data_IF_972370596291
#
_entry.id   IF_972370596291
#
_cell.length_a   1.000
_cell.length_b   1.000
_cell.length_c   1.000
_cell.angle_alpha   90.00
_cell.angle_beta   90.00
_cell.angle_gamma   90.00
#
_symmetry.space_group_name_H-M   'P 1'
#
loop_
_entity.id
_entity.type
_entity.pdbx_description
1 polymer ?
#
# COMPACT_ATOMS: atom_id res chain seq x y z
N UNK A 1 -5.49 -12.70 -25.80
CA UNK A 1 -6.22 -12.04 -26.41
C UNK A 1 -6.96 -11.59 -27.47
N UNK A 2 -7.48 -12.05 -28.02
CA UNK A 2 -8.57 -11.58 -29.31
C UNK A 2 -9.68 -10.56 -29.78
N UNK A 3 -9.23 -9.38 -29.61
CA UNK A 3 -10.48 -8.54 -30.13
C UNK A 3 -11.61 -9.00 -31.23
N UNK A 4 -12.24 -8.46 -31.35
CA UNK A 4 -13.08 -9.51 -32.88
C UNK A 4 -12.53 -8.79 -34.03
N UNK A 5 -11.84 -7.41 -33.99
CA UNK A 5 -11.46 -6.77 -35.22
C UNK A 5 -10.12 -6.78 -34.93
N UNK A 6 -9.38 -7.68 -34.59
CA UNK A 6 -7.33 -8.03 -34.58
C UNK A 6 -6.92 -8.16 -35.67
N UNK A 7 -7.70 -8.10 -36.84
CA UNK A 7 -7.07 -7.76 -38.53
C UNK A 7 -6.45 -5.99 -38.22
N UNK A 8 -7.44 -5.31 -37.61
CA UNK A 8 -6.91 -3.64 -37.94
C UNK A 8 -7.09 -3.26 -36.32
N UNK A 9 -6.96 -4.33 -35.17
CA UNK A 9 -6.49 -3.27 -33.83
C UNK A 9 -5.67 -3.85 -33.63
N UNK A 10 -4.05 -2.96 -33.60
CA UNK A 10 -2.88 -3.11 -32.65
C UNK A 10 -2.72 -2.26 -31.60
N UNK A 11 -2.28 -2.62 -30.75
CA UNK A 11 -1.33 -1.70 -29.47
C UNK A 11 -1.05 -0.73 -30.00
N UNK A 12 -1.77 0.29 -29.63
CA UNK A 12 -1.47 1.82 -30.07
C UNK A 12 0.42 2.06 -29.40
N UNK A 13 1.04 2.60 -29.89
CA UNK A 13 2.45 3.45 -29.06
C UNK A 13 2.47 4.54 -28.78
N UNK A 14 2.98 5.01 -27.27
CA UNK A 14 2.76 5.84 -26.42
C UNK A 14 2.28 7.10 -27.10
N UNK A 15 3.10 7.74 -28.00
CA UNK A 15 3.39 8.99 -29.07
C UNK A 15 2.05 9.06 -29.23
N UNK A 16 0.93 7.95 -30.06
CA UNK A 16 -0.15 7.92 -30.68
C UNK A 16 -0.81 7.88 -30.11
N UNK A 17 -0.70 7.26 -28.35
CA UNK A 17 -1.67 7.59 -27.32
C UNK A 17 -2.09 8.88 -26.90
N UNK A 18 -0.64 9.48 -26.51
CA UNK A 18 -0.70 10.96 -26.26
C UNK A 18 -1.20 12.20 -27.17
N UNK A 19 -1.02 11.85 -28.24
CA UNK A 19 -1.70 12.45 -29.15
C UNK A 19 -3.36 12.34 -29.49
N UNK A 20 -4.26 11.97 -28.75
CA UNK A 20 -5.08 10.80 -29.17
C UNK A 20 -5.94 11.46 -27.36
N UNK A 21 -5.06 11.86 -26.66
CA UNK A 21 -5.68 12.36 -25.45
C UNK A 21 -5.41 13.66 -25.22
N UNK A 22 -6.59 14.53 -25.35
CA UNK A 22 -6.47 15.90 -25.33
C UNK A 22 -6.43 16.40 -23.75
N UNK A 23 -6.99 15.64 -22.90
CA UNK A 23 -6.88 16.11 -21.53
C UNK A 23 -6.55 14.59 -20.83
N UNK A 24 -5.85 15.06 -19.29
CA UNK A 24 -5.29 14.21 -18.58
C UNK A 24 -5.07 14.22 -17.62
N UNK A 25 -5.81 13.29 -17.07
CA UNK A 25 -5.77 13.31 -15.27
C UNK A 25 -4.55 12.32 -14.76
N UNK A 26 -3.68 12.87 -14.24
CA UNK A 26 -2.43 11.80 -13.55
C UNK A 26 -2.51 11.57 -12.13
N UNK A 27 -3.46 10.36 -11.36
CA UNK A 27 -2.97 10.19 -10.22
C UNK A 27 -1.72 9.36 -9.56
N UNK A 28 -0.81 9.48 -8.41
CA UNK A 28 -0.31 9.05 -8.40
C UNK A 28 0.15 9.28 -6.81
N UNK A 29 0.90 8.66 -6.18
CA UNK A 29 1.31 8.85 -4.69
C UNK A 29 2.67 8.95 -4.76
N UNK A 30 3.29 8.67 -6.11
CA UNK A 30 4.92 8.94 -6.08
C UNK A 30 5.02 9.04 -8.07
N UNK A 31 4.60 10.36 -8.30
CA UNK A 31 5.02 10.88 -9.47
C UNK A 31 6.03 10.48 -10.24
N UNK A 32 6.27 9.90 -11.66
CA UNK A 32 7.18 10.03 -12.09
C UNK A 32 7.72 11.19 -13.05
N UNK A 33 8.97 10.77 -13.54
CA UNK A 33 9.44 12.30 -14.48
C UNK A 33 8.80 12.63 -15.51
N UNK A 34 8.12 11.86 -16.00
CA UNK A 34 6.54 11.87 -17.42
C UNK A 34 5.94 12.94 -16.88
N UNK A 35 4.84 13.00 -15.51
CA UNK A 35 3.92 13.32 -15.26
C UNK A 35 4.55 14.56 -14.43
N UNK A 36 5.50 14.73 -14.59
CA UNK A 36 6.34 15.83 -13.76
C UNK A 36 6.72 17.19 -14.72
N UNK A 37 6.71 16.27 -15.80
CA UNK A 37 7.49 17.18 -17.09
C UNK A 37 6.46 17.67 -17.98
N UNK A 38 5.21 17.04 -17.95
CA UNK A 38 3.95 17.24 -19.06
C UNK A 38 2.61 17.48 -17.90
N UNK A 39 2.88 17.73 -16.29
CA UNK A 39 1.97 18.22 -15.67
C UNK A 39 1.62 19.81 -15.94
N UNK A 40 0.75 20.61 -16.20
CA UNK A 40 0.36 21.76 -16.51
C UNK A 40 0.09 21.83 -14.76
N UNK A 41 -0.39 21.43 -13.76
CA UNK A 41 -0.55 22.10 -12.83
C UNK A 41 -0.41 20.60 -11.62
N UNK A 42 0.36 20.61 -10.39
CA UNK A 42 0.67 19.61 -9.57
C UNK A 42 -0.47 20.15 -8.69
N UNK A 43 -1.56 19.63 -8.10
CA UNK A 43 -2.05 19.35 -6.92
C UNK A 43 -2.43 17.87 -5.73
N UNK A 44 -1.50 18.82 -4.81
CA UNK A 44 -1.36 17.79 -3.55
C UNK A 44 -2.55 17.13 -2.71
N UNK A 45 -2.54 16.31 -2.53
CA UNK A 45 -3.71 15.61 -1.45
C UNK A 45 -3.32 15.32 -0.33
N UNK A 46 -2.58 15.81 0.47
CA UNK A 46 -1.44 15.27 1.88
C UNK A 46 -2.23 14.75 3.13
N UNK A 47 -3.29 15.53 3.22
CA UNK A 47 -4.06 15.39 4.66
C UNK A 47 -5.19 14.48 4.64
N UNK A 48 -5.39 13.80 5.20
CA UNK A 48 -6.46 12.40 5.80
C UNK A 48 -7.44 13.23 6.76
N UNK A 49 -8.45 12.99 6.22
CA UNK A 49 -9.88 13.53 7.17
C UNK A 49 -9.82 12.78 8.35
N UNK A 50 -9.45 11.28 8.65
CA UNK A 50 -9.07 10.65 10.01
C UNK A 50 -7.88 10.48 10.69
N UNK A 51 -7.17 12.12 10.21
CA UNK A 51 -6.04 12.37 11.21
C UNK A 51 -4.72 11.47 11.27
N UNK A 52 -4.85 10.55 10.60
CA UNK A 52 -3.99 9.46 10.84
C UNK A 52 -2.57 10.16 10.18
N UNK A 53 -1.55 9.87 11.04
CA UNK A 53 -0.10 10.05 10.48
C UNK A 53 0.63 9.67 9.71
N UNK A 54 1.77 9.45 8.96
CA UNK A 54 2.26 9.05 7.98
C UNK A 54 3.68 8.34 9.29
N UNK A 55 4.25 6.89 9.19
CA UNK A 55 4.50 6.36 10.34
C UNK A 55 5.91 7.12 10.47
N UNK A 56 6.57 6.89 11.60
CA UNK A 56 7.80 7.36 12.44
C UNK A 56 8.74 6.40 11.65
N UNK A 57 10.13 7.02 11.33
CA UNK A 57 10.64 5.82 10.51
C UNK A 57 12.46 6.11 11.62
N UNK A 58 12.62 4.83 11.56
CA UNK A 58 14.06 4.73 12.32
C UNK A 58 14.79 3.94 11.43
N UNK A 59 16.15 4.71 11.15
CA UNK A 59 17.23 3.25 10.81
C UNK A 59 18.21 2.82 11.53
N UNK A 60 18.50 2.02 11.65
CA UNK A 60 19.03 0.44 12.38
C UNK A 60 20.43 0.04 11.35
N UNK A 61 21.07 -1.05 11.98
CA UNK A 61 22.48 -0.84 11.86
C UNK A 61 21.73 -2.56 10.91
N UNK A 62 22.30 -2.88 9.74
CA UNK A 62 21.95 -4.20 8.72
C UNK A 62 22.77 -5.11 9.68
N UNK A 63 23.79 -5.15 10.27
CA UNK A 63 24.10 -6.24 10.52
C UNK A 63 23.46 -7.09 11.74
N UNK A 64 22.61 -6.37 12.65
CA UNK A 64 21.51 -7.06 13.51
C UNK A 64 20.36 -6.96 13.33
N UNK A 65 19.79 -6.92 11.65
CA UNK A 65 18.62 -6.83 11.27
C UNK A 65 17.40 -8.03 12.17
N UNK A 66 18.14 -9.06 11.72
CA UNK A 66 17.17 -10.46 12.10
C UNK A 66 17.06 -10.33 13.60
N UNK A 67 17.83 -10.30 14.58
CA UNK A 67 17.82 -10.41 15.95
C UNK A 67 16.87 -8.93 16.53
N UNK A 68 17.43 -8.02 15.97
CA UNK A 68 16.49 -6.67 16.30
C UNK A 68 14.69 -6.82 15.61
N UNK A 69 14.84 -7.52 14.67
CA UNK A 69 13.43 -7.43 13.96
C UNK A 69 12.90 -8.88 14.84
N UNK A 70 13.31 -9.93 15.39
CA UNK A 70 12.42 -10.19 15.97
C UNK A 70 11.94 -9.67 17.31
N UNK A 71 12.59 -9.07 18.00
CA UNK A 71 12.48 -8.67 19.60
C UNK A 71 11.06 -7.47 19.01
N UNK A 72 11.38 -6.54 17.72
CA UNK A 72 9.99 -5.89 17.86
C UNK A 72 9.16 -6.85 17.19
N UNK A 73 9.03 -7.60 16.77
CA UNK A 73 7.85 -8.64 16.63
C UNK A 73 7.23 -9.47 17.57
N UNK A 74 7.86 -9.47 18.45
CA UNK A 74 7.47 -10.06 19.78
C UNK A 74 6.65 -8.94 20.59
N UNK A 75 7.17 -7.50 20.26
CA UNK A 75 6.75 -6.93 21.04
C UNK A 75 5.33 -6.50 20.49
N UNK A 76 5.35 -6.48 19.40
CA UNK A 76 4.37 -6.33 18.14
C UNK A 76 3.02 -7.05 18.61
N UNK A 77 3.62 -8.21 18.55
CA UNK A 77 2.85 -9.66 18.35
C UNK A 77 1.84 -8.96 19.70
N UNK A 78 2.35 -9.15 21.14
CA UNK A 78 1.75 -9.28 21.98
C UNK A 78 0.60 -8.29 22.44
N UNK A 79 0.84 -7.22 21.37
CA UNK A 79 -0.30 -5.85 21.49
C UNK A 79 -1.24 -6.22 20.08
N UNK A 80 -1.16 -7.93 19.42
CA UNK A 80 -2.31 -8.30 18.92
C UNK A 80 -2.24 -7.28 17.14
N UNK A 81 -0.71 -6.75 16.82
CA UNK A 81 -0.81 -5.90 15.76
C UNK A 81 0.10 -6.94 14.65
N UNK A 82 -0.10 -6.10 13.63
CA UNK A 82 0.60 -7.23 12.41
C UNK A 82 2.14 -6.55 11.24
N UNK A 83 2.95 -6.94 11.16
CA UNK A 83 3.93 -7.03 10.72
C UNK A 83 4.66 -7.47 9.61
N UNK A 84 5.04 -5.97 8.54
CA UNK A 84 5.42 -6.38 7.48
C UNK A 84 6.97 -6.43 7.62
N UNK A 85 7.64 -7.74 6.46
CA UNK A 85 8.99 -7.63 6.43
C UNK A 85 9.42 -7.52 4.93
N UNK A 86 9.95 -6.70 4.57
CA UNK A 86 10.65 -6.75 3.04
C UNK A 86 12.12 -6.91 2.63
N UNK A 87 12.05 -7.84 2.32
CA UNK A 87 13.82 -8.58 1.35
C UNK A 87 13.73 -8.31 0.27
N UNK A 88 15.18 -9.07 -0.34
CA UNK A 88 15.64 -8.60 -1.67
C UNK A 88 15.46 -9.98 -2.61
N UNK A 89 15.55 -10.65 -1.81
CA UNK A 89 15.53 -12.60 -2.55
C UNK A 89 14.26 -12.80 -2.31
N UNK A 90 13.88 -14.29 -3.24
CA UNK A 90 13.30 -15.32 -2.51
C UNK A 90 13.66 -15.84 -1.73
N UNK A 91 15.40 -17.00 -1.76
CA UNK A 91 16.13 -17.33 -0.71
C UNK A 91 15.94 -16.43 0.57
N UNK A 92 16.26 -15.25 0.73
CA UNK A 92 16.00 -14.54 1.71
C UNK A 92 14.79 -14.39 2.36
N UNK A 93 13.92 -14.62 1.35
CA UNK A 93 12.44 -14.67 2.35
C UNK A 93 12.16 -16.06 2.91
N UNK A 94 12.87 -16.95 2.55
CA UNK A 94 12.59 -18.50 2.79
C UNK A 94 13.15 -18.99 4.14
N UNK A 95 14.36 -18.83 3.99
CA UNK A 95 15.60 -18.39 5.26
C UNK A 95 15.51 -17.37 6.40
N UNK A 96 14.21 -16.69 6.35
CA UNK A 96 13.86 -15.50 7.25
C UNK A 96 12.72 -16.20 7.76
N UNK A 97 11.90 -16.75 6.86
CA UNK A 97 10.41 -17.58 7.44
C UNK A 97 11.02 -18.62 8.26
N UNK A 98 11.71 -19.38 7.55
CA UNK A 98 12.16 -21.06 8.95
C UNK A 98 13.04 -20.45 9.83
N UNK A 99 13.78 -18.94 10.00
CA UNK A 99 14.41 -18.45 11.05
C UNK A 99 13.47 -18.21 12.42
N UNK A 100 12.02 -17.42 11.58
CA UNK A 100 10.91 -16.87 12.44
C UNK A 100 10.19 -17.97 12.67
N UNK A 101 9.98 -19.13 12.21
CA UNK A 101 9.07 -20.12 12.81
C UNK A 101 9.71 -20.97 13.52
N UNK A 102 10.80 -21.12 13.33
CA UNK A 102 11.62 -21.68 14.65
C UNK A 102 11.76 -21.44 16.01
N UNK A 103 11.41 -19.49 16.11
CA UNK A 103 11.75 -18.62 17.16
C UNK A 103 10.34 -18.80 17.76
N UNK A 104 9.51 -19.70 17.22
CA UNK A 104 7.75 -20.06 17.76
C UNK A 104 6.83 -18.11 17.14
N UNK A 105 6.77 -17.08 16.19
CA UNK A 105 6.80 -16.97 15.70
C UNK A 105 5.94 -17.36 14.59
N UNK A 106 4.39 -16.76 14.52
CA UNK A 106 3.73 -17.25 13.57
C UNK A 106 4.03 -16.18 12.56
N UNK A 107 4.88 -16.63 11.30
CA UNK A 107 4.66 -15.83 10.06
C UNK A 107 4.36 -16.68 8.85
N UNK A 108 4.43 -15.82 7.67
CA UNK A 108 3.73 -16.42 6.21
C UNK A 108 5.21 -15.52 5.09
N UNK A 109 5.26 -15.74 4.11
CA UNK A 109 5.84 -15.53 3.48
C UNK A 109 4.96 -15.45 1.84
N UNK A 110 5.31 -14.15 1.18
CA UNK A 110 4.41 -14.02 -0.40
C UNK A 110 5.85 -13.66 -1.04
N UNK A 111 5.28 -14.52 -2.06
CA UNK A 111 6.30 -14.73 -3.31
C UNK A 111 5.91 -14.16 -4.52
N UNK A 112 5.84 -13.79 -5.61
CA UNK A 112 5.89 -13.77 -7.27
C UNK A 112 4.89 -14.90 -7.90
N UNK A 113 5.40 -16.24 -7.20
CA UNK A 113 4.83 -17.55 -8.03
C UNK A 113 2.95 -18.03 -7.46
N UNK A 114 2.91 -16.74 -5.89
CA UNK A 114 1.61 -17.32 -5.43
C UNK A 114 0.47 -16.76 -6.31
N UNK A 115 -0.83 -17.22 -6.95
CA UNK A 115 -1.64 -16.78 -7.50
C UNK A 115 -2.64 -15.83 -6.90
N UNK A 116 -3.54 -15.10 -7.70
CA UNK A 116 -4.04 -13.87 -6.92
C UNK A 116 -5.12 -14.53 -5.52
N UNK A 117 -5.67 -15.60 -5.64
CA UNK A 117 -6.59 -16.21 -5.02
C UNK A 117 -6.19 -16.38 -3.56
N UNK A 118 -5.08 -17.17 -3.65
CA UNK A 118 -3.84 -17.55 -2.42
C UNK A 118 -3.36 -16.17 -1.61
N UNK A 119 -2.87 -15.53 -2.65
CA UNK A 119 -2.57 -14.30 -2.18
C UNK A 119 -3.62 -13.79 -1.55
N UNK A 120 -4.71 -13.02 -1.77
CA UNK A 120 -5.92 -12.71 -0.85
C UNK A 120 -6.20 -13.36 0.31
N UNK A 121 -6.09 -14.91 0.04
CA UNK A 121 -6.39 -15.68 1.51
C UNK A 121 -5.14 -15.04 2.62
N UNK A 122 -4.08 -15.18 2.25
CA UNK A 122 -2.67 -14.84 2.61
C UNK A 122 -3.14 -13.35 3.64
N UNK A 123 -3.65 -12.45 2.47
CA UNK A 123 -3.59 -10.98 3.08
C UNK A 123 -4.92 -10.73 4.16
N UNK A 124 -5.95 -11.74 3.78
CA UNK A 124 -6.87 -11.98 5.09
C UNK A 124 -6.79 -12.76 6.19
N UNK A 125 -5.51 -14.08 6.05
CA UNK A 125 -5.54 -14.50 7.58
C UNK A 125 -4.38 -13.83 8.27
N UNK A 126 -3.35 -12.68 7.67
CA UNK A 126 -3.02 -12.04 8.35
C UNK A 126 -3.97 -10.37 8.92
N UNK A 127 -4.50 -10.15 8.28
CA UNK A 127 -6.09 -9.34 9.24
C UNK A 127 -6.65 -10.14 10.02
N UNK A 128 -7.50 -11.18 10.10
CA UNK A 128 -7.96 -11.96 11.07
C UNK A 128 -7.11 -12.53 12.18
N UNK A 129 -5.51 -12.14 11.80
CA UNK A 129 -4.55 -12.81 12.93
C UNK A 129 -3.97 -14.09 13.52
N UNK A 130 -4.77 -15.23 12.13
CA UNK A 130 -4.20 -16.49 11.90
C UNK A 130 -2.40 -16.37 12.15
N UNK A 131 -1.81 -15.24 11.24
CA UNK A 131 -0.26 -15.09 11.71
C UNK A 131 -0.57 -13.61 11.93
N UNK A 132 1.64 -13.15 12.33
CA UNK A 132 1.65 -12.23 12.51
C UNK A 132 2.61 -11.03 11.74
N UNK A 133 3.38 -12.18 10.97
CA UNK A 133 4.62 -11.20 10.42
C UNK A 133 4.18 -12.09 8.90
N UNK A 134 4.30 -11.32 7.80
CA UNK A 134 3.94 -11.43 6.39
C UNK A 134 5.14 -10.87 5.96
N UNK A 135 6.11 -11.95 5.25
CA UNK A 135 7.56 -11.58 4.79
C UNK A 135 7.22 -11.66 3.30
N UNK A 136 7.91 -10.52 2.68
CA UNK A 136 7.99 -10.79 0.98
C UNK A 136 9.03 -9.97 0.49
N UNK A 137 9.13 -10.41 -0.92
CA UNK A 137 10.42 -9.39 -1.72
C UNK A 137 9.57 -7.78 -2.19
N UNK A 138 8.37 -8.10 -2.65
CA UNK A 138 7.65 -6.53 -3.05
C UNK A 138 6.32 -6.86 -2.55
N UNK A 139 6.19 -6.61 -1.81
CA UNK A 139 4.89 -5.88 -1.12
C UNK A 139 4.14 -5.10 -1.24
N UNK A 140 4.92 -4.21 -2.33
CA UNK A 140 4.21 -2.83 -3.20
C UNK A 140 3.06 -3.01 -4.08
N UNK A 141 2.47 -3.81 -4.26
CA UNK A 141 1.65 -4.08 -5.48
C UNK A 141 -0.06 -3.91 -5.04
N UNK A 142 -0.66 -2.58 -5.52
CA UNK A 142 -1.72 -2.67 -5.38
C UNK A 142 -2.87 -3.22 -5.06
N UNK A 143 -3.92 -2.37 -4.13
CA UNK A 143 -5.04 -3.23 -3.47
C UNK A 143 -4.68 -3.67 -2.18
N UNK A 144 -3.21 -3.75 -1.33
CA UNK A 144 -2.98 -4.07 -0.31
C UNK A 144 -3.96 -2.92 0.90
N UNK A 145 -4.81 -3.17 1.75
CA UNK A 145 -5.08 -2.73 2.56
C UNK A 145 -5.23 -3.65 3.72
N UNK A 146 -4.51 -2.92 4.64
CA UNK A 146 -3.89 -3.77 5.86
C UNK A 146 -3.47 -2.70 7.23
N UNK A 147 -4.89 -2.55 7.58
CA UNK A 147 -4.65 -1.55 8.74
C UNK A 147 -4.72 -1.92 10.00
N UNK A 148 -4.32 -3.24 10.34
CA UNK A 148 -3.83 -3.88 11.55
C UNK A 148 -2.20 -3.65 11.58
N UNK A 149 -1.63 -3.28 10.09
CA UNK A 149 0.23 -3.23 10.02
C UNK A 149 0.55 -1.88 10.93
N UNK A 150 1.18 -2.39 11.94
CA UNK A 150 2.01 -1.16 12.75
C UNK A 150 3.33 -1.33 12.59
N UNK A 151 3.91 -1.98 11.89
CA UNK A 151 5.37 -1.82 11.52
C UNK A 151 5.08 -3.19 10.32
N UNK A 152 6.91 -1.73 9.33
CA UNK A 152 6.90 -2.12 8.33
C UNK A 152 8.56 -2.30 8.24
N UNK A 153 9.06 -3.38 8.57
CA UNK A 153 10.29 -3.30 8.25
C UNK A 153 10.89 -4.18 7.00
N UNK A 154 12.43 -3.32 6.82
CA UNK A 154 12.65 -3.01 5.48
C UNK A 154 14.49 -3.56 5.53
N UNK A 155 14.60 -4.79 5.33
CA UNK A 155 16.05 -5.31 5.52
C UNK A 155 16.74 -4.98 4.10
N UNK A 156 17.70 -4.15 4.10
CA UNK A 156 18.75 -3.77 3.73
C UNK A 156 18.73 -3.04 2.69
N UNK A 157 18.15 -1.74 3.35
CA UNK A 157 17.57 -0.52 2.98
C UNK A 157 17.98 0.21 2.12
N UNK A 158 19.92 0.07 2.18
CA UNK A 158 20.88 0.60 1.63
C UNK A 158 21.33 0.10 0.39
N UNK A 159 20.94 -1.29 0.08
CA UNK A 159 21.16 -1.92 -1.23
C UNK A 159 20.13 -1.12 -2.18
N UNK A 160 20.73 -0.32 -3.00
CA UNK A 160 19.89 0.68 -4.13
C UNK A 160 19.79 -0.38 -5.33
N UNK A 161 18.36 -0.19 -5.97
CA UNK A 161 18.13 -0.88 -6.59
C UNK A 161 16.43 -0.62 -7.01
N UNK A 162 15.64 -1.23 -7.62
CA UNK A 162 14.21 -0.89 -7.80
C UNK A 162 13.28 -1.02 -6.98
N UNK A 163 13.78 -1.98 -5.96
CA UNK A 163 12.93 -2.41 -4.66
C UNK A 163 13.48 -1.32 -3.68
N UNK A 164 14.37 -0.96 -3.63
CA UNK A 164 15.19 0.27 -2.64
C UNK A 164 14.98 1.74 -3.20
N UNK A 165 14.42 1.63 -4.40
CA UNK A 165 14.14 3.12 -5.20
C UNK A 165 13.29 4.36 -3.99
N UNK A 166 13.28 5.45 -4.29
CA UNK A 166 12.56 6.21 -3.26
C UNK A 166 11.22 6.35 -3.62
N UNK A 167 10.23 5.79 -4.57
CA UNK A 167 9.32 5.43 -4.40
C UNK A 167 8.66 4.04 -3.96
N UNK A 168 9.58 3.27 -3.78
CA UNK A 168 9.31 1.89 -3.32
C UNK A 168 9.38 1.92 -1.85
N UNK A 169 9.95 2.87 -1.46
CA UNK A 169 10.72 3.02 -0.16
C UNK A 169 9.23 3.87 0.74
N UNK A 170 8.69 4.62 -0.34
CA UNK A 170 7.94 5.55 0.05
C UNK A 170 6.64 4.79 0.50
N UNK A 171 6.35 4.08 -0.70
CA UNK A 171 4.99 3.22 -0.70
C UNK A 171 5.16 2.43 0.54
N UNK A 172 6.17 1.47 0.81
CA UNK A 172 6.39 0.39 1.42
C UNK A 172 6.33 0.84 2.85
N UNK A 173 6.67 1.83 3.31
CA UNK A 173 6.75 3.14 4.30
C UNK A 173 5.43 3.21 4.96
N UNK A 174 4.87 3.55 3.78
CA UNK A 174 2.98 3.96 3.20
C UNK A 174 1.99 2.96 4.46
N UNK A 175 2.52 1.58 3.82
CA UNK A 175 1.86 0.73 4.45
C UNK A 175 1.82 0.47 5.78
N UNK A 176 2.40 1.38 6.65
CA UNK A 176 2.20 1.41 8.02
C UNK A 176 0.93 2.64 8.96
N UNK A 177 0.79 3.18 7.44
CA UNK A 177 0.19 4.62 7.65
C UNK A 177 -1.11 4.67 8.24
N UNK A 178 -1.33 3.40 8.16
CA UNK A 178 -3.14 3.58 8.69
C UNK A 178 -3.12 3.12 9.90
N UNK A 179 -2.28 2.42 10.97
CA UNK A 179 -2.16 2.28 12.32
C UNK A 179 -1.82 3.64 12.81
N UNK A 180 -2.15 3.61 14.04
CA UNK A 180 -1.90 5.02 15.22
C UNK A 180 -0.78 4.68 15.56
N UNK A 181 0.32 3.72 16.06
CA UNK A 181 1.50 3.38 16.44
C UNK A 181 2.10 2.96 14.88
N UNK A 182 1.79 3.51 13.62
CA UNK A 182 2.67 3.01 12.69
C UNK A 182 4.17 3.62 12.74
N UNK A 183 5.10 2.91 12.29
CA UNK A 183 6.35 2.66 12.01
C UNK A 183 7.35 2.02 11.59
N UNK A 184 8.22 2.79 10.55
CA UNK A 184 9.04 2.16 9.24
C UNK A 184 10.33 1.52 10.32
N UNK A 185 10.85 0.52 10.19
CA UNK A 185 12.21 0.45 10.20
C UNK A 185 12.89 0.15 9.02
N UNK A 186 14.54 1.13 8.67
CA UNK A 186 15.42 0.85 8.09
C UNK A 186 16.39 -0.04 8.25
N UNK A 187 16.35 -1.18 8.15
CA UNK A 187 18.08 -1.55 8.14
C UNK A 187 18.95 -1.31 7.03
N UNK A 188 19.81 -0.72 7.51
CA UNK A 188 20.99 -0.27 6.36
C UNK A 188 22.35 0.26 7.60
N UNK A 189 23.38 0.15 7.00
CA UNK A 189 24.59 0.55 7.50
C UNK A 189 25.20 2.04 7.09
N UNK A 190 24.68 2.48 6.05
CA UNK A 190 24.77 4.18 5.75
C UNK A 190 23.19 4.31 4.85
N UNK A 191 22.91 5.58 5.07
CA UNK A 191 21.51 6.02 4.09
C UNK A 191 22.24 6.38 2.44
N UNK A 192 21.69 5.96 2.24
CA UNK A 192 21.39 6.21 0.78
C UNK A 192 20.40 7.64 0.26
N UNK A 193 20.61 8.52 -0.96
CA UNK A 193 20.38 9.39 -1.51
C UNK A 193 18.20 8.79 -1.53
N UNK A 194 18.37 7.75 -2.05
CA UNK A 194 16.58 6.94 -2.01
C UNK A 194 16.05 7.03 -0.41
N UNK A 195 16.90 6.79 0.18
CA UNK A 195 16.31 6.49 1.58
C UNK A 195 16.41 8.31 2.76
N UNK A 196 17.25 8.99 1.94
CA UNK A 196 17.09 10.10 2.37
C UNK A 196 15.60 10.97 1.63
N UNK A 197 15.40 10.67 0.62
CA UNK A 197 14.54 11.38 0.59
C UNK A 197 13.09 10.97 0.40
N UNK A 198 13.24 9.59 1.02
CA UNK A 198 11.92 8.89 1.20
C UNK A 198 11.59 9.41 2.59
N UNK A 199 12.99 9.58 3.43
CA UNK A 199 12.60 9.84 4.67
C UNK A 199 12.07 11.35 4.67
N UNK A 200 12.63 11.90 4.36
CA UNK A 200 12.51 13.50 4.08
C UNK A 200 10.48 13.66 3.98
N UNK A 201 10.72 13.21 2.48
CA UNK A 201 9.10 13.16 1.97
C UNK A 201 7.73 12.84 3.49
N UNK A 202 8.39 11.30 3.46
CA UNK A 202 7.40 11.17 5.11
C UNK A 202 7.38 12.14 5.67
N UNK A 203 8.28 12.40 6.36
CA UNK A 203 7.95 13.25 7.34
C UNK A 203 7.62 14.85 7.09
N UNK A 204 7.81 15.42 5.58
CA UNK A 204 7.31 16.42 5.55
C UNK A 204 5.41 15.92 5.63
N UNK A 205 5.22 15.17 4.74
CA UNK A 205 3.83 14.48 5.09
C UNK A 205 3.30 14.45 6.37
N UNK A 206 4.23 13.99 7.44
CA UNK A 206 3.78 13.86 8.96
C UNK A 206 3.52 15.23 9.41
N UNK A 207 4.43 16.00 9.45
CA UNK A 207 3.91 17.15 9.86
C UNK A 207 3.39 18.28 9.06
N UNK A 208 2.90 18.58 7.85
CA UNK A 208 1.32 18.52 7.58
C UNK A 208 0.42 18.42 8.13
N UNK A 209 0.42 17.00 8.44
CA UNK A 209 -1.28 16.34 8.85
C UNK A 209 -1.26 16.44 10.47
N UNK A 210 0.23 16.69 11.23
CA UNK A 210 0.08 17.18 12.60
C UNK A 210 -0.40 18.87 12.57
N UNK A 211 0.24 19.30 12.04
CA UNK A 211 -0.12 20.99 11.75
C UNK A 211 -1.67 21.03 11.47
N UNK A 212 -2.51 20.44 10.29
CA UNK A 212 -3.93 20.25 9.91
C UNK A 212 -4.72 19.55 11.33
N UNK A 213 -4.30 18.84 11.47
CA UNK A 213 -5.27 17.93 12.71
C UNK A 213 -5.36 18.88 13.65
N UNK A 214 -4.07 19.88 14.60
CA UNK A 214 -3.99 20.66 15.12
C UNK A 214 -4.58 21.61 15.18
N UNK A 215 -4.55 22.33 13.74
CA UNK A 215 -5.61 23.40 13.14
C UNK A 215 -6.96 23.30 13.17
N UNK A 216 -7.56 21.83 12.86
CA UNK A 216 -9.12 21.63 12.79
C UNK A 216 -9.51 20.76 14.37
N UNK A 217 -8.82 20.57 15.03
CA UNK A 217 -8.82 19.76 16.41
C UNK A 217 -9.12 17.90 16.15
N UNK A 218 -8.75 17.67 15.49
CA UNK A 218 -9.09 16.46 14.93
C UNK A 218 -7.81 15.47 15.70
N UNK A 219 -8.61 14.67 16.56
CA UNK A 219 -7.47 13.40 17.23
C UNK A 219 -7.94 11.96 15.81
N UNK A 220 -6.36 11.49 15.87
CA UNK A 220 -6.34 10.52 14.93
C UNK A 220 -6.99 9.40 15.59
N UNK A 221 -7.73 8.78 14.70
CA UNK A 221 -8.55 7.06 14.91
C UNK A 221 -8.00 6.45 14.00
N UNK A 222 -7.63 5.01 14.73
CA UNK A 222 -7.81 3.73 13.58
C UNK A 222 -9.04 3.41 12.75
N UNK A 223 -8.28 3.19 11.66
CA UNK A 223 -9.34 2.61 10.57
C UNK A 223 -9.52 1.04 11.21
N UNK A 224 -10.75 0.93 11.27
CA UNK A 224 -11.76 -0.34 11.48
C UNK A 224 -12.01 -1.21 10.22
N UNK A 225 -11.76 -1.98 9.48
CA UNK A 225 -12.43 -1.70 8.30
C UNK A 225 -13.10 -3.87 8.35
N UNK A 226 -13.99 -3.98 8.25
CA UNK A 226 -14.13 -5.20 8.12
C UNK A 226 -13.70 -6.33 7.39
N UNK A 227 -13.14 -7.69 7.60
CA UNK A 227 -12.79 -8.49 6.89
C UNK A 227 -13.24 -9.22 6.12
N UNK A 228 -14.38 -9.17 5.45
CA UNK A 228 -15.34 -9.96 4.79
C UNK A 228 -15.99 -9.69 3.11
N UNK A 229 -15.22 -7.89 3.67
CA UNK A 229 -15.60 -7.09 2.04
C UNK A 229 -14.66 -7.40 1.13
N UNK A 230 -13.34 -8.17 1.24
CA UNK A 230 -12.17 -8.36 0.65
C UNK A 230 -12.69 -10.04 0.14
N UNK A 231 -13.39 -10.33 0.78
CA UNK A 231 -13.50 -11.89 -0.09
C UNK A 231 -14.98 -12.19 -1.25
N UNK A 232 -15.93 -11.27 -0.45
CA UNK A 232 -16.80 -11.08 -1.84
C UNK A 232 -16.69 -9.98 -2.74
N UNK A 233 -15.68 -9.55 -2.62
CA UNK A 233 -14.95 -8.64 -4.00
C UNK A 233 -14.34 -10.13 -4.91
N UNK A 234 -13.38 -10.84 -4.45
CA UNK A 234 -12.24 -11.82 -4.90
C UNK A 234 -13.38 -12.44 -5.56
N UNK A 235 -14.42 -13.45 -5.23
CA UNK A 235 -15.07 -14.40 -5.55
C UNK A 235 -16.47 -13.42 -6.60
N UNK A 236 -16.92 -12.58 -6.07
CA UNK A 236 -17.66 -12.00 -7.47
C UNK A 236 -16.73 -11.69 -8.63
N UNK A 237 -15.15 -11.67 -8.63
CA UNK A 237 -14.62 -11.82 -10.13
C UNK A 237 -14.86 -13.19 -10.73
N UNK A 238 -14.76 -14.10 -10.52
CA UNK A 238 -14.97 -15.34 -10.81
C UNK A 238 -16.66 -15.51 -11.33
N UNK A 239 -17.59 -15.15 -10.99
CA UNK A 239 -18.88 -15.70 -11.94
C UNK A 239 -19.92 -14.48 -11.31
N UNK A 240 -20.27 -14.15 -12.06
CA UNK A 240 -21.90 -13.11 -11.92
C UNK A 240 -22.28 -12.00 -11.53
N UNK A 241 -22.40 -10.52 -13.09
CA UNK A 241 -22.57 -9.88 -12.81
C UNK A 241 -22.09 -8.56 -12.84
N UNK A 242 -21.06 -8.06 -13.35
CA UNK A 242 -20.05 -7.33 -13.49
C UNK A 242 -20.82 -5.93 -13.50
N UNK A 243 -22.53 -6.29 -14.01
CA UNK A 243 -23.06 -4.91 -13.99
C UNK A 243 -23.57 -4.21 -12.75
N UNK A 244 -24.07 -5.31 -11.79
CA UNK A 244 -24.73 -5.10 -10.46
C UNK A 244 -23.69 -4.77 -9.23
N UNK A 245 -22.43 -5.16 -9.73
CA UNK A 245 -21.39 -4.76 -8.79
C UNK A 245 -20.76 -3.11 -8.94
N UNK A 246 -20.85 -2.64 -10.54
CA UNK A 246 -20.34 -1.10 -10.37
C UNK A 246 -21.51 -0.42 -10.11
N UNK A 247 -22.80 -0.70 -10.24
CA UNK A 247 -24.10 -0.25 -8.92
C UNK A 247 -23.42 -0.06 -7.80
N UNK A 248 -23.54 -1.31 -7.00
CA UNK A 248 -23.03 -1.37 -5.75
C UNK A 248 -22.15 -0.55 -5.21
N UNK A 249 -20.61 -0.70 -5.97
CA UNK A 249 -19.85 0.42 -5.41
C UNK A 249 -20.09 1.66 -6.12
N UNK A 250 -20.64 2.01 -6.85
CA UNK A 250 -21.18 3.78 -6.79
C UNK A 250 -22.08 4.02 -5.70
N UNK A 251 -22.84 3.01 -5.41
CA UNK A 251 -24.19 3.67 -4.24
C UNK A 251 -23.30 3.56 -2.91
N UNK A 252 -22.67 2.65 -2.82
CA UNK A 252 -21.22 2.99 -1.74
C UNK A 252 -20.46 4.14 -1.78
N UNK A 253 -19.87 4.49 -2.79
CA UNK A 253 -19.07 5.67 -2.32
C UNK A 253 -19.80 6.75 -2.64
N UNK A 254 -20.78 7.05 -2.99
CA UNK A 254 -21.76 7.73 -2.70
C UNK A 254 -22.63 8.58 -1.20
N UNK A 255 -22.91 7.13 -0.59
CA UNK A 255 -23.08 6.94 1.03
C UNK A 255 -22.17 7.52 1.68
N UNK A 256 -20.93 7.28 1.36
CA UNK A 256 -19.77 7.78 2.15
C UNK A 256 -19.82 9.48 1.77
N UNK A 257 -19.64 10.17 0.54
CA UNK A 257 -20.00 11.40 0.35
C UNK A 257 -21.31 11.98 0.67
N UNK A 258 -21.93 11.59 0.94
CA UNK A 258 -23.47 12.16 1.39
C UNK A 258 -24.16 13.01 0.29
N UNK A 259 -24.00 12.42 -0.84
CA UNK A 259 -24.24 12.93 -1.98
C UNK A 259 -25.29 12.09 -2.99
N UNK A 260 -26.71 12.98 -3.35
CA UNK A 260 -27.32 12.00 -4.04
C UNK A 260 -27.04 11.40 -4.76
N UNK A 261 -27.43 9.85 -5.58
CA UNK A 261 -27.14 9.10 -6.38
C UNK A 261 -27.56 9.72 -7.63
N UNK A 262 -26.81 10.09 -8.78
CA UNK A 262 -26.90 10.20 -10.24
C UNK A 262 -28.12 9.72 -10.70
N UNK A 263 -28.83 9.51 -10.51
CA UNK A 263 -30.35 8.67 -10.87
C UNK A 263 -31.31 9.35 -10.42
N UNK A 264 -31.14 10.65 -9.46
CA UNK A 264 -32.24 11.79 -9.46
C UNK A 264 -31.38 12.58 -10.05
N UNK A 265 -30.64 13.09 -10.68
CA UNK A 265 -30.04 14.20 -11.48
C UNK A 265 -30.84 14.10 -12.87
N UNK A 266 -30.90 12.62 -13.75
CA UNK A 266 -31.29 12.73 -14.82
C UNK A 266 -32.80 12.81 -14.82
N UNK A 267 -33.75 13.10 -14.06
CA UNK A 267 -35.13 13.62 -13.73
C UNK A 267 -35.69 14.52 -13.88
N UNK A 268 -34.68 15.82 -13.21
CA UNK A 268 -35.01 17.15 -13.41
C UNK A 268 -34.37 17.70 -14.74
N UNK A 269 -33.77 16.96 -15.72
CA UNK A 269 -33.60 17.34 -16.86
C UNK A 269 -34.19 17.15 -18.20
N UNK A 270 -35.82 17.51 -17.83
CA UNK A 270 -36.58 17.18 -18.91
C UNK A 270 -38.01 18.15 -19.11
#
# INVERSE_FOLDING_TARGET
FRLPSALDNRPLRFDEWEGLAPQMIFVSATPSRYEEANAGQIVQQVVRPTGLLDPIIEVRPALSQVDNALSEIRARAAQNERILITVLTKRMAEDLTEYLDEHSVRVRYLHSDVDTVERVEIIRDLRLGEFDVLVGINLLREGLDMPEVSLVAIFDADKEGFLRSEQSLIQTIGRAARHLNGKAILYADKITGSMQRSMDETERRRAMQIEFNKQNGITPKSIVKDVKDIMEGAYAATGQNRRDRQAAEADAAYDVIGAEPIKNIAKEIK
#
